data_IF_673859548132
#
_entry.id   IF_673859548132
#
_cell.length_a   1.000
_cell.length_b   1.000
_cell.length_c   1.000
_cell.angle_alpha   90.00
_cell.angle_beta   90.00
_cell.angle_gamma   90.00
#
_symmetry.space_group_name_H-M   'P 1'
#
loop_
_entity.id
_entity.type
_entity.pdbx_description
1 polymer ?
#
# COMPACT_ATOMS: atom_id res chain seq x y z
N UNK A 1 20.48 -5.95 18.69
CA UNK A 1 19.85 -5.28 17.74
C UNK A 1 18.70 -6.26 17.45
N UNK A 2 17.14 -5.85 17.75
CA UNK A 2 15.81 -6.51 17.47
C UNK A 2 15.63 -6.24 16.19
N UNK A 3 15.41 -7.00 15.87
CA UNK A 3 14.67 -7.08 14.39
C UNK A 3 12.92 -7.74 14.74
N UNK A 4 12.31 -7.83 15.66
CA UNK A 4 11.02 -7.77 16.08
C UNK A 4 10.04 -6.58 15.51
N UNK A 5 8.97 -7.39 14.98
CA UNK A 5 7.87 -6.10 14.37
C UNK A 5 7.30 -5.84 15.83
N UNK A 6 7.21 -4.63 15.72
CA UNK A 6 5.74 -3.89 16.70
C UNK A 6 4.37 -4.67 16.60
N UNK A 7 3.61 -4.81 17.46
CA UNK A 7 2.04 -5.25 17.25
C UNK A 7 1.63 -4.50 15.92
N UNK A 8 1.57 -3.41 15.97
CA UNK A 8 1.11 -2.93 14.66
C UNK A 8 1.43 -3.09 13.03
N UNK A 9 3.08 -3.39 13.55
CA UNK A 9 3.69 -3.49 12.36
C UNK A 9 3.34 -5.39 11.30
N UNK A 10 2.93 -5.99 13.24
CA UNK A 10 2.57 -7.66 12.56
C UNK A 10 1.30 -7.49 12.41
N UNK A 11 0.52 -6.62 13.09
CA UNK A 11 -0.99 -6.72 12.81
C UNK A 11 -1.08 -6.48 11.12
N UNK A 12 -0.37 -5.13 10.50
CA UNK A 12 -0.56 -4.98 9.40
C UNK A 12 -0.22 -6.34 8.17
N UNK A 13 0.79 -6.93 8.42
CA UNK A 13 1.45 -7.95 8.10
C UNK A 13 0.14 -9.00 7.71
N UNK A 14 0.17 -9.78 9.03
CA UNK A 14 -1.25 -10.59 8.54
C UNK A 14 -2.13 -10.18 8.09
N UNK A 15 -2.84 -8.94 8.11
CA UNK A 15 -3.92 -8.35 7.31
C UNK A 15 -3.52 -8.52 5.92
N UNK A 16 -2.46 -8.16 5.81
CA UNK A 16 -1.71 -7.70 3.69
C UNK A 16 -1.64 -9.59 3.83
N UNK A 17 -1.25 -10.64 4.70
CA UNK A 17 -0.88 -11.89 4.05
C UNK A 17 -2.21 -12.57 3.85
N UNK A 18 -3.60 -12.75 4.80
CA UNK A 18 -4.79 -12.97 4.43
C UNK A 18 -4.94 -12.31 3.23
N UNK A 19 -5.34 -11.06 2.85
CA UNK A 19 -5.96 -10.40 1.79
C UNK A 19 -4.98 -11.08 0.76
N UNK A 20 -3.71 -11.27 0.41
CA UNK A 20 -2.84 -11.77 -0.38
C UNK A 20 -3.85 -13.30 -0.48
N UNK A 21 -3.53 -13.98 0.24
CA UNK A 21 -4.29 -15.85 0.19
C UNK A 21 -5.50 -15.85 -0.45
N UNK A 22 -6.43 -14.59 0.69
CA UNK A 22 -7.86 -14.42 -0.01
C UNK A 22 -8.24 -13.76 -1.32
N UNK A 23 -7.99 -12.91 -2.06
CA UNK A 23 -7.88 -11.99 -2.76
C UNK A 23 -6.99 -12.06 -3.91
N UNK A 24 -5.87 -12.50 -3.82
CA UNK A 24 -5.14 -12.07 -4.91
C UNK A 24 -4.56 -13.28 -5.37
N UNK A 25 -4.29 -14.51 -4.72
CA UNK A 25 -3.78 -16.11 -5.15
C UNK A 25 -5.20 -16.23 -5.93
N UNK A 26 -6.18 -16.44 -5.40
CA UNK A 26 -7.25 -17.12 -6.30
C UNK A 26 -7.68 -16.39 -8.02
N UNK A 27 -6.81 -15.43 -8.32
CA UNK A 27 -7.49 -14.47 -9.55
C UNK A 27 -6.30 -14.57 -10.03
N UNK A 28 -5.10 -15.12 -9.62
CA UNK A 28 -4.12 -14.49 -10.30
C UNK A 28 -3.63 -15.53 -11.64
N UNK A 29 -4.32 -15.99 -11.89
CA UNK A 29 -4.40 -16.66 -13.72
C UNK A 29 -5.23 -15.33 -14.83
N UNK A 30 -6.12 -14.39 -14.14
CA UNK A 30 -6.79 -13.52 -14.72
C UNK A 30 -6.28 -12.35 -15.57
N UNK A 31 -6.60 -12.45 -16.54
CA UNK A 31 -5.65 -11.60 -17.76
C UNK A 31 -6.01 -10.10 -17.64
N UNK A 32 -6.78 -9.80 -17.20
CA UNK A 32 -8.00 -8.67 -17.05
C UNK A 32 -6.96 -7.62 -16.04
N UNK A 33 -6.85 -6.29 -15.99
CA UNK A 33 -6.71 -5.69 -14.84
C UNK A 33 -7.52 -5.68 -13.45
N UNK A 34 -7.45 -5.74 -12.44
CA UNK A 34 -8.15 -6.66 -11.29
C UNK A 34 -8.46 -4.64 -10.40
N UNK A 35 -9.05 -4.25 -11.21
CA UNK A 35 -9.80 -2.80 -10.78
C UNK A 35 -10.48 -3.02 -9.34
N UNK A 36 -11.32 -3.80 -9.01
CA UNK A 36 -11.56 -4.24 -7.87
C UNK A 36 -11.07 -4.94 -6.46
N UNK A 37 -9.71 -5.11 -7.03
CA UNK A 37 -8.69 -5.37 -5.94
C UNK A 37 -8.13 -4.33 -5.70
N UNK A 38 -7.63 -3.72 -6.41
CA UNK A 38 -7.12 -1.72 -5.98
C UNK A 38 -7.78 -1.18 -5.59
N UNK A 39 -8.92 -1.12 -5.92
CA UNK A 39 -10.06 -0.56 -4.75
C UNK A 39 -10.24 -0.97 -3.48
N UNK A 40 -10.22 -2.18 -3.33
CA UNK A 40 -10.04 -2.79 -2.15
C UNK A 40 -9.21 -2.46 -1.31
N UNK A 41 -7.90 -2.61 -2.11
CA UNK A 41 -5.99 -2.46 -1.33
C UNK A 41 -6.68 -0.97 -0.83
N UNK A 42 -7.30 0.29 -1.56
CA UNK A 42 -7.53 1.51 -1.29
C UNK A 42 -8.20 2.03 0.31
N UNK A 43 -9.41 0.79 0.38
CA UNK A 43 -10.09 0.85 1.20
C UNK A 43 -9.71 0.56 2.09
N UNK A 44 -9.34 -0.73 2.01
CA UNK A 44 -8.20 -1.42 3.57
C UNK A 44 -6.96 -0.17 4.15
N UNK A 45 -6.76 0.75 3.15
CA UNK A 45 -5.49 2.07 3.60
C UNK A 45 -4.16 1.27 3.18
N UNK A 46 -4.02 0.15 2.49
CA UNK A 46 -2.77 -0.17 2.58
C UNK A 46 -1.62 0.73 1.89
N UNK A 47 -2.48 1.36 0.64
CA UNK A 47 -1.81 2.64 0.03
C UNK A 47 -1.60 3.52 0.62
N UNK A 48 -1.58 4.08 1.58
CA UNK A 48 -1.61 5.35 2.65
C UNK A 48 -0.69 4.79 3.59
N UNK A 49 0.23 3.38 3.99
CA UNK A 49 0.91 2.93 4.89
C UNK A 49 2.16 3.73 5.15
N UNK A 50 2.73 4.59 4.29
CA UNK A 50 3.59 5.46 4.73
C UNK A 50 3.50 7.14 4.83
N UNK A 51 2.52 7.27 4.75
CA UNK A 51 1.81 8.24 4.85
C UNK A 51 1.27 9.26 6.13
N UNK A 52 1.05 10.46 5.89
CA UNK A 52 0.69 10.97 7.59
C UNK A 52 -0.84 10.91 7.36
N UNK A 53 -1.67 10.92 8.44
CA UNK A 53 -2.98 10.98 8.96
C UNK A 53 -3.91 12.48 8.21
N UNK A 54 -3.06 13.37 8.19
CA UNK A 54 -3.66 14.41 7.51
C UNK A 54 -3.97 14.15 5.90
N UNK A 55 -3.80 13.24 5.60
CA UNK A 55 -3.55 12.76 3.89
C UNK A 55 -4.18 11.41 3.80
N UNK A 56 -5.33 11.03 5.20
CA UNK A 56 -5.92 9.89 5.04
C UNK A 56 -4.78 8.62 4.84
N UNK A 57 -3.60 8.74 5.33
CA UNK A 57 -2.49 7.74 5.29
C UNK A 57 -2.48 7.12 7.02
N UNK A 58 -1.83 6.07 7.22
CA UNK A 58 -2.16 5.27 8.75
C UNK A 58 -1.07 5.60 9.15
N UNK A 59 0.28 6.10 8.57
CA UNK A 59 1.38 6.16 9.50
C UNK A 59 2.46 5.04 9.82
N UNK A 60 2.24 4.10 9.14
CA UNK A 60 3.13 2.82 9.25
C UNK A 60 4.49 2.67 8.70
N UNK A 61 4.93 3.78 8.22
CA UNK A 61 6.01 4.11 7.87
C UNK A 61 6.70 3.28 6.36
N UNK A 62 7.94 3.55 6.29
CA UNK A 62 8.60 2.59 5.09
C UNK A 62 8.52 1.13 5.47
N UNK A 63 8.93 0.71 6.67
CA UNK A 63 8.27 -0.32 7.30
C UNK A 63 7.03 -1.06 6.72
N UNK A 64 6.20 -0.32 7.19
CA UNK A 64 4.78 -0.93 6.85
C UNK A 64 4.49 -0.97 5.91
N UNK A 65 4.76 0.16 4.97
CA UNK A 65 4.76 0.11 3.33
C UNK A 65 5.93 -1.11 3.00
N UNK A 66 6.98 -1.70 3.20
CA UNK A 66 7.72 -2.47 3.08
C UNK A 66 7.15 -4.10 3.34
N UNK A 67 6.38 -4.20 4.71
CA UNK A 67 5.62 -5.49 4.94
C UNK A 67 4.18 -5.82 3.35
N UNK A 68 3.73 -4.61 3.60
CA UNK A 68 2.73 -5.12 2.84
C UNK A 68 2.81 -5.14 1.25
N UNK A 69 4.17 -4.80 0.70
CA UNK A 69 4.32 -4.77 -0.20
C UNK A 69 5.34 -6.08 -0.55
N UNK A 70 6.04 -6.84 0.17
CA UNK A 70 6.16 -7.98 0.34
C UNK A 70 4.98 -9.18 0.65
N UNK A 71 4.17 -9.07 1.50
CA UNK A 71 3.08 -9.63 0.88
C UNK A 71 2.20 -9.94 -0.25
N UNK A 72 2.31 -9.10 -0.44
CA UNK A 72 1.56 -8.72 -2.11
C UNK A 72 2.34 -9.04 -2.78
N UNK A 73 3.53 -8.79 -3.12
CA UNK A 73 4.75 -9.59 -3.94
C UNK A 73 4.55 -11.29 -4.28
N UNK A 74 4.64 -11.85 -2.72
CA UNK A 74 3.81 -12.87 -2.97
C UNK A 74 3.22 -13.94 -3.79
N UNK A 75 2.30 -12.99 -3.78
CA UNK A 75 0.99 -13.64 -4.10
C UNK A 75 0.80 -12.96 -5.83
N UNK A 76 1.23 -11.77 -6.38
CA UNK A 76 1.39 -11.23 -7.44
C UNK A 76 2.68 -10.19 -8.00
N UNK A 77 3.76 -10.41 -8.33
CA UNK A 77 4.68 -9.35 -8.21
C UNK A 77 4.57 -7.95 -9.15
N UNK A 78 3.55 -8.29 -10.24
CA UNK A 78 2.93 -7.26 -11.10
C UNK A 78 1.88 -6.50 -10.08
N UNK A 79 0.73 -7.10 -9.41
CA UNK A 79 -0.12 -6.42 -8.47
C UNK A 79 1.21 -4.88 -7.82
N UNK A 80 1.98 -6.37 -7.19
CA UNK A 80 3.11 -5.22 -6.32
C UNK A 80 4.10 -4.02 -6.82
N UNK A 81 3.88 -4.14 -8.24
CA UNK A 81 4.49 -2.91 -9.14
C UNK A 81 3.65 -2.28 -9.19
N UNK A 82 2.29 -1.69 -9.12
CA UNK A 82 1.13 -0.81 -9.40
C UNK A 82 1.19 -0.72 -7.55
N UNK A 83 0.65 -1.38 -6.57
CA UNK A 83 1.01 -1.24 -5.23
C UNK A 83 2.25 0.34 -4.75
N UNK A 84 3.62 -0.33 -5.60
CA UNK A 84 4.84 0.05 -4.98
C UNK A 84 4.41 1.67 -5.17
N UNK A 85 4.22 1.74 -6.98
CA UNK A 85 3.92 3.09 -8.01
C UNK A 85 2.88 4.12 -7.43
N UNK A 86 1.80 3.46 -6.69
CA UNK A 86 0.56 4.43 -6.12
C UNK A 86 0.51 4.52 -5.37
N UNK A 87 1.25 3.02 -4.00
CA UNK A 87 1.52 3.58 -2.44
C UNK A 87 2.74 4.45 -2.15
N UNK A 88 3.49 4.66 -2.97
CA UNK A 88 5.15 5.21 -2.42
C UNK A 88 5.84 6.07 -3.39
N UNK A 89 5.56 5.72 -4.38
CA UNK A 89 6.73 6.81 -5.88
C UNK A 89 5.74 7.56 -6.15
N UNK A 90 4.61 7.91 -6.82
CA UNK A 90 3.59 8.93 -6.83
C UNK A 90 3.66 9.95 -5.85
N UNK A 91 2.69 9.45 -5.14
CA UNK A 91 2.42 10.52 -3.99
C UNK A 91 3.94 10.64 -2.83
N UNK A 92 4.56 10.20 -2.02
CA UNK A 92 5.58 9.94 -2.03
C UNK A 92 6.60 11.52 -3.03
N UNK A 93 6.73 11.80 -4.17
CA UNK A 93 7.18 12.10 -4.83
C UNK A 93 6.38 13.81 -4.91
N UNK A 94 4.94 13.77 -4.97
CA UNK A 94 4.38 14.89 -4.84
C UNK A 94 4.93 15.60 -3.32
N UNK A 95 4.75 14.46 -1.92
CA UNK A 95 4.71 15.34 -1.09
C UNK A 95 5.93 15.85 -0.46
N UNK A 96 7.26 15.22 -1.08
CA UNK A 96 8.72 15.87 -1.26
C UNK A 96 8.77 16.88 -1.90
N UNK A 97 8.64 16.80 -3.82
CA UNK A 97 8.41 17.92 -4.00
C UNK A 97 7.62 19.00 -4.69
N UNK A 98 6.39 18.38 -4.58
CA UNK A 98 4.98 19.00 -4.97
C UNK A 98 4.74 20.46 -4.13
N UNK A 99 4.22 21.12 -5.07
CA UNK A 99 3.70 22.56 -4.54
C UNK A 99 2.54 22.37 -3.40
N UNK A 100 2.27 23.16 -2.45
CA UNK A 100 0.91 23.13 -1.46
C UNK A 100 -0.08 22.86 -2.43
N UNK A 101 -0.31 23.47 -3.28
CA UNK A 101 -1.48 22.98 -3.90
C UNK A 101 -1.85 21.59 -4.66
N UNK A 102 -0.47 20.92 -5.14
CA UNK A 102 -0.19 19.69 -5.69
C UNK A 102 -0.53 18.78 -4.43
N UNK A 103 0.01 19.21 -3.62
CA UNK A 103 -0.40 18.18 -2.14
C UNK A 103 -1.71 17.94 -1.84
N UNK A 104 -2.22 19.03 -1.46
CA UNK A 104 -3.96 18.95 -1.32
C UNK A 104 -4.62 18.12 -2.45
N UNK A 105 -4.32 18.63 -3.50
CA UNK A 105 -5.23 18.12 -5.05
C UNK A 105 -4.98 16.50 -5.11
N UNK A 106 -3.96 16.28 -4.74
CA UNK A 106 -3.38 14.84 -5.26
C UNK A 106 -3.24 13.77 -4.28
N UNK A 107 -2.89 14.28 -2.60
CA UNK A 107 -2.54 13.03 -2.41
C UNK A 107 -3.74 12.05 -1.36
N UNK A 108 -4.37 12.69 -1.14
CA UNK A 108 -5.50 12.48 -0.41
C UNK A 108 -6.37 11.21 -1.31
N UNK A 109 -6.42 11.84 -2.98
CA UNK A 109 -7.01 10.59 -3.53
C UNK A 109 -5.96 9.19 -3.74
N UNK A 110 -4.79 9.94 -3.89
CA UNK A 110 -3.96 8.42 -3.88
C UNK A 110 -3.30 7.52 -2.57
N UNK A 111 -3.59 7.65 -1.35
CA UNK A 111 -3.33 7.05 -0.80
C UNK A 111 -4.82 6.66 0.39
#
# INVERSE_FOLDING_TARGET
>A
MDFDLSKEHAAIQSEARRFAVREIIPRIKEEKFKRDLVATMGEIGFFGCAFPMKYGGTEMGFLGHSIVCEEISRADSGLRSLFNLQGMTVPYTIMEWGTDAAKEKYIEDLV
#
